data_IF_797747997820
#
_entry.id   IF_797747997820
#
_cell.length_a   1.000
_cell.length_b   1.000
_cell.length_c   1.000
_cell.angle_alpha   90.00
_cell.angle_beta   90.00
_cell.angle_gamma   90.00
#
_symmetry.space_group_name_H-M   'P 1'
#
loop_
_entity.id
_entity.type
_entity.pdbx_description
1 polymer ?
#
# COMPACT_ATOMS: atom_id res chain seq x y z
N UNK A 1 -14.39 -0.37 -33.39
CA UNK A 1 -13.71 -0.32 -31.83
C UNK A 1 -13.75 -1.22 -30.64
N UNK A 2 -14.67 -2.20 -30.56
CA UNK A 2 -14.79 -3.27 -29.71
C UNK A 2 -13.71 -4.04 -30.21
N UNK A 3 -12.56 -4.76 -31.49
CA UNK A 3 -12.25 -5.16 -31.85
C UNK A 3 -10.71 -4.78 -31.34
N UNK A 4 -10.78 -3.80 -31.30
CA UNK A 4 -9.52 -3.30 -30.43
C UNK A 4 -8.79 -3.76 -28.80
N UNK A 5 -10.34 -3.55 -28.57
CA UNK A 5 -10.26 -4.11 -27.14
C UNK A 5 -10.08 -5.66 -27.12
N UNK A 6 -10.83 -6.42 -27.94
CA UNK A 6 -10.88 -7.77 -27.99
C UNK A 6 -9.54 -8.79 -28.37
N UNK A 7 -8.76 -7.83 -29.39
CA UNK A 7 -7.43 -8.32 -28.97
C UNK A 7 -6.50 -8.23 -28.02
N UNK A 8 -6.50 -6.76 -27.30
CA UNK A 8 -5.78 -7.08 -26.38
C UNK A 8 -6.19 -7.91 -24.88
N UNK A 9 -7.30 -8.44 -24.65
CA UNK A 9 -7.42 -9.84 -24.07
C UNK A 9 -7.65 -11.17 -24.46
N UNK A 10 -6.74 -11.16 -25.88
CA UNK A 10 -6.54 -12.57 -26.63
C UNK A 10 -5.19 -12.80 -26.20
N UNK A 11 -4.31 -12.29 -25.60
CA UNK A 11 -2.59 -12.13 -25.67
C UNK A 11 -2.88 -13.35 -23.66
N UNK A 12 -2.34 -14.47 -23.97
CA UNK A 12 -1.72 -14.97 -22.90
C UNK A 12 -1.59 -14.69 -21.77
N UNK A 13 -2.18 -14.61 -20.73
CA UNK A 13 -2.16 -13.80 -19.60
C UNK A 13 -2.63 -12.37 -19.01
N UNK A 14 -3.20 -12.12 -20.20
CA UNK A 14 -4.10 -10.87 -19.56
C UNK A 14 -4.80 -10.80 -18.77
N UNK A 15 -5.89 -12.19 -18.41
CA UNK A 15 -6.90 -12.12 -17.50
C UNK A 15 -5.99 -12.22 -16.27
N UNK A 16 -5.46 -13.25 -16.09
CA UNK A 16 -4.32 -13.09 -15.13
C UNK A 16 -3.73 -11.92 -14.32
N UNK A 17 -3.25 -11.27 -15.50
CA UNK A 17 -2.49 -9.65 -14.79
C UNK A 17 -3.58 -8.80 -14.43
N UNK A 18 -5.40 -9.18 -14.94
CA UNK A 18 -6.03 -7.79 -14.39
C UNK A 18 -6.46 -8.33 -12.97
N UNK A 19 -6.79 -9.90 -12.94
CA UNK A 19 -7.15 -10.38 -12.04
C UNK A 19 -6.31 -10.08 -10.87
N UNK A 20 -4.76 -10.44 -10.88
CA UNK A 20 -3.94 -9.73 -10.09
C UNK A 20 -3.78 -8.32 -9.64
N UNK A 21 -4.20 -7.76 -10.24
CA UNK A 21 -4.25 -6.29 -10.20
C UNK A 21 -5.26 -5.43 -9.78
N UNK A 22 -6.21 -6.23 -9.56
CA UNK A 22 -7.50 -5.78 -9.16
C UNK A 22 -7.75 -6.48 -7.41
N UNK A 23 -7.16 -7.62 -7.43
CA UNK A 23 -6.84 -8.06 -5.80
C UNK A 23 -5.61 -7.04 -5.08
N UNK A 24 -4.58 -6.64 -5.99
CA UNK A 24 -3.76 -5.73 -5.35
C UNK A 24 -3.81 -4.10 -5.19
N UNK A 25 -5.04 -3.99 -5.56
CA UNK A 25 -5.77 -2.87 -5.22
C UNK A 25 -6.77 -2.55 -4.25
N UNK A 26 -7.57 -3.80 -3.79
CA UNK A 26 -8.68 -3.27 -2.44
C UNK A 26 -7.81 -3.04 -1.62
N UNK A 27 -6.59 -3.31 -1.24
CA UNK A 27 -5.63 -2.75 -0.32
C UNK A 27 -6.00 -1.11 -0.09
N UNK A 28 -6.09 -0.51 -1.00
CA UNK A 28 -5.48 0.69 -1.57
C UNK A 28 -6.92 2.07 -0.61
N UNK A 29 -8.22 1.44 -0.53
CA UNK A 29 -8.77 2.20 0.51
C UNK A 29 -9.16 1.56 1.68
N UNK A 30 -8.79 0.38 1.87
CA UNK A 30 -9.09 -0.21 3.49
C UNK A 30 -7.82 -0.19 3.99
N UNK A 31 -6.50 0.54 3.53
CA UNK A 31 -5.24 0.94 4.72
C UNK A 31 -5.66 2.10 5.37
N UNK A 32 -6.42 2.63 5.31
CA UNK A 32 -6.38 4.34 5.66
C UNK A 32 -7.95 4.04 6.51
N UNK A 33 -8.94 3.12 6.12
CA UNK A 33 -10.04 3.27 6.92
C UNK A 33 -9.54 1.92 8.12
N UNK A 34 -9.22 1.10 7.71
CA UNK A 34 -8.45 0.23 8.72
C UNK A 34 -7.37 0.74 9.75
N UNK A 35 -6.78 1.26 9.56
CA UNK A 35 -6.31 2.55 10.76
C UNK A 35 -6.71 3.39 11.42
N UNK A 36 -7.78 3.98 10.98
CA UNK A 36 -8.62 4.65 11.82
C UNK A 36 -9.47 4.19 12.59
N UNK A 37 -9.85 3.04 12.41
CA UNK A 37 -10.87 2.04 13.08
C UNK A 37 -9.88 1.04 14.10
N UNK A 38 -8.81 0.66 13.95
CA UNK A 38 -8.49 -0.20 15.11
C UNK A 38 -7.51 0.56 15.95
N UNK A 39 -7.17 1.87 15.34
CA UNK A 39 -6.31 3.04 15.96
C UNK A 39 -7.12 3.38 17.13
N UNK A 40 -8.47 3.79 16.98
CA UNK A 40 -9.57 4.05 17.22
C UNK A 40 -10.40 3.59 18.25
N UNK A 41 -10.21 2.69 18.57
CA UNK A 41 -10.57 1.06 18.76
C UNK A 41 -9.70 0.95 20.00
N UNK A 42 -8.59 0.82 19.68
CA UNK A 42 -7.50 0.56 20.76
C UNK A 42 -7.41 1.98 21.58
N UNK A 43 -7.24 3.25 21.27
CA UNK A 43 -6.35 4.13 22.21
C UNK A 43 -7.24 5.33 22.18
N UNK A 44 -9.30 4.92 22.05
CA UNK A 44 -10.04 6.03 21.96
C UNK A 44 -9.78 7.54 21.70
N UNK A 45 -8.13 7.60 20.67
CA UNK A 45 -7.95 9.06 19.90
C UNK A 45 -8.47 9.08 18.66
N UNK A 46 -9.54 9.47 18.21
CA UNK A 46 -9.87 9.88 16.53
C UNK A 46 -9.25 10.87 16.03
N UNK A 47 -8.80 11.75 16.76
CA UNK A 47 -8.48 12.88 16.17
C UNK A 47 -6.62 12.20 15.71
N UNK A 48 -6.09 11.53 16.49
CA UNK A 48 -4.42 10.77 16.07
C UNK A 48 -4.92 9.35 15.73
N UNK A 49 -5.96 8.76 15.30
CA UNK A 49 -5.94 7.74 14.27
C UNK A 49 -6.23 8.61 12.91
N UNK A 50 -7.08 9.49 12.63
CA UNK A 50 -7.13 10.77 11.44
C UNK A 50 -5.49 10.89 11.05
N UNK A 51 -5.34 11.60 12.22
CA UNK A 51 -3.51 12.10 11.80
C UNK A 51 -3.31 10.88 11.38
N UNK A 52 -3.01 9.64 12.09
CA UNK A 52 -1.94 8.93 11.29
C UNK A 52 -2.32 8.15 10.00
N UNK A 53 -3.63 7.91 9.78
CA UNK A 53 -4.36 7.84 8.40
C UNK A 53 -3.92 8.63 7.15
N UNK A 54 -3.91 10.33 7.95
CA UNK A 54 -3.32 11.46 7.21
C UNK A 54 -2.26 11.48 6.15
N UNK A 55 -1.65 10.75 7.39
CA UNK A 55 -0.03 10.49 7.53
C UNK A 55 0.16 9.74 6.54
N UNK A 56 -0.01 8.39 6.57
CA UNK A 56 -0.09 7.45 5.35
C UNK A 56 -0.52 7.82 4.13
N UNK A 57 -1.55 8.70 3.48
CA UNK A 57 -2.29 8.85 2.29
C UNK A 57 -0.83 9.81 2.03
N UNK A 58 -0.29 10.79 2.97
CA UNK A 58 0.67 11.81 2.30
C UNK A 58 1.53 10.73 2.08
N UNK A 59 2.29 10.07 3.10
CA UNK A 59 3.67 8.82 2.37
C UNK A 59 3.41 8.18 1.24
N UNK A 60 1.95 7.71 1.09
CA UNK A 60 2.13 7.31 -0.18
C UNK A 60 1.73 7.88 -1.37
N UNK A 61 1.09 9.32 -1.14
CA UNK A 61 1.49 10.53 -2.66
C UNK A 61 2.82 11.01 -3.20
N UNK A 62 3.84 10.59 -2.38
CA UNK A 62 5.38 10.85 -2.18
C UNK A 62 6.01 9.67 -3.02
N UNK A 63 5.64 8.54 -2.19
CA UNK A 63 6.21 7.26 -2.40
C UNK A 63 5.92 6.47 -3.73
N UNK A 64 4.43 6.68 -4.21
CA UNK A 64 4.11 6.10 -5.85
C UNK A 64 4.54 6.71 -6.79
N UNK A 65 5.15 8.44 -6.64
CA UNK A 65 6.39 8.38 -8.06
C UNK A 65 7.71 7.95 -7.78
N UNK A 66 8.08 8.13 -6.35
CA UNK A 66 9.30 7.84 -6.07
C UNK A 66 9.65 6.70 -6.89
N UNK A 67 8.53 5.39 -6.26
CA UNK A 67 8.54 3.76 -6.59
C UNK A 67 8.51 3.65 -8.09
N UNK A 68 7.78 4.09 -8.68
CA UNK A 68 7.79 4.35 -9.99
C UNK A 68 8.79 4.57 -11.01
N UNK A 69 10.03 5.81 -10.31
CA UNK A 69 11.06 5.90 -11.21
C UNK A 69 12.17 5.32 -10.93
N UNK A 70 11.98 4.57 -9.11
CA UNK A 70 13.24 3.37 -9.23
C UNK A 70 12.86 2.24 -10.28
N UNK A 71 11.66 1.52 -10.54
CA UNK A 71 11.22 0.43 -11.25
C UNK A 71 11.81 0.95 -12.66
N UNK A 72 11.34 2.23 -12.82
CA UNK A 72 12.09 2.35 -14.48
C UNK A 72 13.51 2.41 -14.77
N UNK A 73 14.18 2.83 -13.74
CA UNK A 73 15.49 2.99 -13.49
C UNK A 73 16.50 1.82 -13.29
N UNK A 74 15.85 1.27 -12.08
CA UNK A 74 16.63 -0.43 -11.89
C UNK A 74 15.92 -1.72 -12.35
N UNK A 75 14.34 -1.69 -13.24
CA UNK A 75 13.92 -2.69 -13.51
C UNK A 75 12.96 -3.15 -12.24
N UNK A 76 11.74 -4.13 -12.85
CA UNK A 76 10.96 -4.06 -11.87
C UNK A 76 10.59 -5.25 -10.92
N UNK A 77 11.45 -6.46 -11.28
CA UNK A 77 12.14 -7.68 -10.21
C UNK A 77 12.68 -6.89 -9.11
N UNK A 78 13.52 -5.81 -9.17
CA UNK A 78 15.05 -5.38 -8.63
C UNK A 78 14.25 -4.77 -7.33
N UNK A 79 13.40 -3.91 -7.63
CA UNK A 79 12.72 -3.21 -7.15
C UNK A 79 11.24 -3.67 -5.86
N UNK A 80 10.50 -3.86 -6.52
CA UNK A 80 9.39 -4.43 -6.24
C UNK A 80 9.48 -5.59 -4.95
N UNK A 81 10.40 -6.28 -5.06
CA UNK A 81 11.16 -7.42 -3.96
C UNK A 81 11.01 -6.54 -2.69
N UNK A 82 12.25 -6.10 -2.83
CA UNK A 82 12.54 -5.01 -1.59
C UNK A 82 11.24 -4.01 -0.79
N UNK A 83 10.44 -3.32 -1.54
CA UNK A 83 9.85 -2.99 -1.45
C UNK A 83 8.44 -3.53 -0.62
N UNK A 84 8.16 -4.70 -1.12
CA UNK A 84 7.58 -5.91 -0.56
C UNK A 84 7.72 -6.07 0.96
N UNK A 85 8.85 -6.51 0.58
CA UNK A 85 9.37 -6.60 2.06
C UNK A 85 9.25 -5.83 3.17
N UNK A 86 9.45 -4.52 2.94
CA UNK A 86 9.58 -3.07 3.57
C UNK A 86 7.74 -2.78 3.82
N UNK A 87 6.87 -3.14 2.81
CA UNK A 87 5.48 -2.78 3.16
C UNK A 87 4.99 -4.25 3.93
N UNK A 88 5.30 -5.00 3.53
CA UNK A 88 5.14 -6.28 4.63
C UNK A 88 5.34 -5.87 6.59
N UNK A 89 6.89 -5.62 6.27
CA UNK A 89 7.40 -5.64 7.85
C UNK A 89 6.59 -4.41 8.42
N UNK A 90 6.45 -3.03 7.61
CA UNK A 90 5.23 -2.11 7.85
C UNK A 90 4.21 -2.53 8.76
N UNK A 91 3.27 -3.24 7.86
CA UNK A 91 2.60 -3.55 8.31
C UNK A 91 2.13 -4.59 9.21
N UNK A 92 3.04 -5.19 9.62
CA UNK A 92 3.31 -6.38 10.73
C UNK A 92 3.83 -5.43 12.00
N UNK A 93 4.25 -4.44 12.27
CA UNK A 93 5.17 -3.94 12.81
C UNK A 93 4.26 -3.08 13.38
N UNK A 94 2.88 -2.38 12.25
CA UNK A 94 2.00 -1.33 12.87
C UNK A 94 0.65 -2.05 13.70
N UNK A 95 0.79 -3.43 13.15
CA UNK A 95 -0.63 -4.46 13.56
C UNK A 95 0.05 -4.86 14.79
N UNK A 96 1.40 -5.25 15.36
CA UNK A 96 2.24 -6.00 16.46
C UNK A 96 1.96 -4.63 17.38
N UNK A 97 2.26 -3.14 17.00
CA UNK A 97 2.63 -2.18 18.33
C UNK A 97 1.04 -1.52 18.73
N UNK A 98 0.40 -2.03 17.59
CA UNK A 98 -1.09 -1.19 18.36
C UNK A 98 -1.24 -2.41 19.29
N UNK A 99 -1.41 -4.00 19.28
CA UNK A 99 -1.65 -5.23 19.66
C UNK A 99 -1.18 -5.32 21.18
N UNK A 100 0.30 -4.61 21.41
CA UNK A 100 0.71 -4.93 22.95
C UNK A 100 0.24 -3.19 23.53
N UNK A 101 -0.69 -2.14 22.71
CA UNK A 101 -1.00 -0.67 23.79
C UNK A 101 0.84 -0.07 23.26
N UNK A 102 1.79 -0.25 22.54
CA UNK A 102 2.71 0.63 22.61
C UNK A 102 2.68 2.35 22.29
N UNK A 103 3.69 3.05 22.81
CA UNK A 103 2.76 4.94 23.18
C UNK A 103 2.96 4.98 21.77
N UNK A 104 1.60 5.77 21.52
CA UNK A 104 1.00 6.50 20.41
C UNK A 104 2.39 6.53 19.30
N UNK A 105 3.09 7.23 19.45
CA UNK A 105 4.19 8.02 18.98
C UNK A 105 4.87 7.09 18.04
N UNK A 106 4.93 5.39 18.34
CA UNK A 106 5.57 4.51 17.86
C UNK A 106 5.16 3.86 16.66
N UNK A 107 3.56 4.47 16.57
CA UNK A 107 2.35 4.33 15.56
C UNK A 107 2.62 5.10 13.75
N UNK A 108 3.68 5.83 14.37
CA UNK A 108 4.17 6.86 13.24
C UNK A 108 5.01 6.06 12.14
N UNK A 109 6.03 6.22 12.61
CA UNK A 109 6.87 5.31 11.35
C UNK A 109 6.96 4.27 10.83
N UNK A 110 6.12 3.02 11.04
CA UNK A 110 5.58 2.23 10.19
C UNK A 110 4.12 2.35 9.54
N UNK A 111 3.35 2.87 9.78
CA UNK A 111 2.51 4.04 9.18
C UNK A 111 3.16 4.64 7.90
N UNK A 112 4.31 5.78 8.14
CA UNK A 112 5.16 6.22 6.83
C UNK A 112 5.51 5.09 5.79
N UNK A 113 6.39 4.17 6.88
CA UNK A 113 6.78 2.47 5.36
C UNK A 113 5.74 2.46 5.16
N UNK A 114 4.60 1.97 5.62
CA UNK A 114 3.43 1.33 4.69
C UNK A 114 2.89 2.15 3.76
N UNK A 115 2.75 3.19 4.09
CA UNK A 115 2.31 4.47 2.78
C UNK A 115 3.37 4.73 1.89
N UNK A 116 4.88 4.80 2.01
CA UNK A 116 5.69 4.85 1.04
C UNK A 116 5.90 3.67 0.40
N UNK A 117 5.97 2.30 0.64
CA UNK A 117 6.33 1.34 0.00
C UNK A 117 4.86 0.80 -0.50
N UNK A 118 4.16 1.34 -0.57
CA UNK A 118 2.83 0.64 -1.23
C UNK A 118 3.27 0.59 -2.27
N UNK A 119 2.59 -0.84 -3.51
CA UNK A 119 2.97 -0.86 -4.51
C UNK A 119 1.53 -1.62 -4.93
N UNK A 120 1.70 -0.75 -6.01
CA UNK A 120 0.24 -0.37 -7.25
C UNK A 120 1.32 -1.44 -8.05
N UNK A 121 1.01 -2.95 -8.22
CA UNK A 121 1.61 -3.77 -9.01
C UNK A 121 0.63 -3.83 -10.44
N UNK A 122 -0.56 -3.40 -10.51
CA UNK A 122 -0.97 -3.51 -11.77
C UNK A 122 -1.09 -2.52 -12.76
N UNK A 123 -0.29 -1.60 -12.86
CA UNK A 123 0.02 -0.64 -14.21
C UNK A 123 1.43 -0.57 -14.48
N UNK A 124 1.96 -1.80 -14.27
CA UNK A 124 3.72 -2.02 -14.80
C UNK A 124 3.40 -3.08 -15.81
#
# INVERSE_FOLDING_TARGET
MLDTYRAAFRAPGTAAFFSAGFVMKMPYAIYPVGIVLIVSARTGHYAFAGALAGMYVAANGVGSPVLARLVDRFGQSRVLLPASAAHVAAVVALAVLISVHGPQWTYVPPALVMGFSYLAVGSL
#
